data_IF_242538971762
#
_entry.id   IF_242538971762
#
_cell.length_a   1.000
_cell.length_b   1.000
_cell.length_c   1.000
_cell.angle_alpha   90.00
_cell.angle_beta   90.00
_cell.angle_gamma   90.00
#
_symmetry.space_group_name_H-M   'P 1'
#
loop_
_entity.id
_entity.type
_entity.pdbx_description
1 polymer ?
#
# COMPACT_ATOMS: atom_id res chain seq x y z
N UNK A 1 27.37 -32.69 1.40
CA UNK A 1 26.74 -32.97 0.54
C UNK A 1 25.64 -31.86 0.46
N UNK A 2 25.93 -30.84 -0.79
CA UNK A 2 25.33 -29.56 -1.37
C UNK A 2 23.98 -30.55 -2.08
N UNK A 3 23.12 -29.72 -1.52
CA UNK A 3 21.67 -30.45 -1.85
C UNK A 3 21.49 -30.48 -3.39
N UNK A 4 21.00 -31.17 -3.82
CA UNK A 4 20.68 -31.05 -6.01
C UNK A 4 19.23 -30.66 -5.94
N UNK A 5 18.24 -30.20 -4.86
CA UNK A 5 16.92 -29.81 -4.79
C UNK A 5 16.78 -28.60 -4.48
N UNK A 6 18.16 -27.74 -4.65
CA UNK A 6 17.81 -26.58 -4.63
C UNK A 6 16.99 -25.48 -5.88
N UNK A 7 17.16 -26.26 -6.88
CA UNK A 7 16.78 -26.24 -8.33
C UNK A 7 15.34 -26.27 -8.54
N UNK A 8 14.54 -26.86 -7.33
CA UNK A 8 13.17 -26.88 -7.83
C UNK A 8 12.27 -26.09 -7.13
N UNK A 9 13.10 -24.91 -6.49
CA UNK A 9 12.19 -24.06 -6.20
C UNK A 9 12.07 -22.96 -6.76
N UNK A 10 12.22 -22.59 -7.63
CA UNK A 10 12.13 -21.44 -8.63
C UNK A 10 11.39 -21.07 -9.78
N UNK A 11 10.75 -20.32 -9.85
CA UNK A 11 9.78 -20.24 -10.92
C UNK A 11 10.13 -19.10 -11.92
N UNK A 12 9.78 -18.86 -12.83
CA UNK A 12 9.79 -17.73 -13.70
C UNK A 12 8.69 -17.14 -13.98
N UNK A 13 8.44 -15.70 -12.75
CA UNK A 13 7.60 -14.77 -13.45
C UNK A 13 6.61 -14.14 -14.76
N UNK A 14 6.03 -13.63 -14.97
CA UNK A 14 5.16 -12.78 -16.17
C UNK A 14 6.24 -12.06 -16.69
N UNK A 15 7.53 -11.64 -15.78
CA UNK A 15 7.96 -10.78 -16.98
C UNK A 15 9.48 -11.66 -17.22
N UNK A 16 9.56 -12.85 -16.55
CA UNK A 16 11.16 -13.41 -16.89
C UNK A 16 11.85 -13.85 -15.88
N UNK A 17 11.18 -12.76 -14.71
CA UNK A 17 12.45 -13.09 -13.79
C UNK A 17 12.07 -14.27 -13.06
N UNK A 18 13.72 -15.23 -11.93
CA UNK A 18 13.31 -16.14 -11.62
C UNK A 18 13.03 -15.88 -10.21
N UNK A 19 12.10 -16.59 -9.20
CA UNK A 19 11.51 -16.16 -8.11
C UNK A 19 11.75 -17.22 -7.18
N UNK A 20 11.64 -17.52 -5.95
CA UNK A 20 11.52 -18.95 -5.22
C UNK A 20 10.16 -18.88 -4.95
N UNK A 21 9.96 -20.16 -5.23
CA UNK A 21 8.77 -20.99 -5.29
C UNK A 21 8.54 -22.32 -5.02
N UNK A 22 8.05 -22.44 -3.89
CA UNK A 22 7.21 -24.16 -3.65
C UNK A 22 6.21 -25.17 -4.12
N UNK A 23 5.52 -23.42 -5.04
CA UNK A 23 4.12 -24.22 -5.12
C UNK A 23 4.13 -23.82 -7.15
N UNK A 24 2.62 -24.68 -7.53
CA UNK A 24 2.38 -24.95 -8.85
C UNK A 24 2.03 -23.15 -9.06
N UNK A 25 2.24 -22.95 -10.07
CA UNK A 25 1.09 -21.47 -11.46
C UNK A 25 -0.29 -21.63 -10.93
N UNK A 26 -0.78 -22.93 -10.93
CA UNK A 26 -1.82 -22.97 -10.92
C UNK A 26 -2.76 -22.57 -9.23
N UNK A 27 -1.71 -23.14 -8.12
CA UNK A 27 -1.70 -22.77 -7.04
C UNK A 27 -1.96 -21.42 -6.35
N UNK A 28 -1.30 -20.72 -7.15
CA UNK A 28 -1.05 -19.58 -6.92
C UNK A 28 -2.21 -18.39 -7.44
N UNK A 29 -2.49 -18.81 -8.05
CA UNK A 29 -3.74 -17.78 -9.11
C UNK A 29 -4.60 -18.55 -8.14
N UNK A 30 -5.43 -19.53 -8.14
CA UNK A 30 -6.38 -20.21 -7.13
C UNK A 30 -6.66 -19.70 -6.04
N UNK A 31 -5.44 -19.62 -5.14
CA UNK A 31 -5.23 -18.79 -3.66
C UNK A 31 -5.55 -17.50 -3.76
N UNK A 32 -4.72 -16.43 -4.83
CA UNK A 32 -4.82 -15.34 -4.71
C UNK A 32 -6.10 -14.72 -5.18
N UNK A 33 -7.12 -15.74 -5.83
CA UNK A 33 -8.27 -15.22 -6.46
C UNK A 33 -9.18 -15.72 -5.47
N UNK A 34 -9.04 -16.98 -4.52
CA UNK A 34 -10.22 -17.36 -3.52
C UNK A 34 -9.79 -16.35 -2.54
N UNK A 35 -8.96 -16.06 -1.96
CA UNK A 35 -8.59 -15.22 -0.83
C UNK A 35 -9.18 -13.71 -1.39
N UNK A 36 -9.09 -13.44 -2.45
CA UNK A 36 -9.79 -11.78 -2.60
C UNK A 36 -11.05 -12.05 -2.65
N UNK A 37 -11.49 -13.76 -3.41
CA UNK A 37 -13.43 -13.65 -3.63
C UNK A 37 -13.93 -13.29 -2.26
N UNK A 38 -13.01 -14.00 -1.30
CA UNK A 38 -13.27 -14.74 0.71
C UNK A 38 -13.53 -12.84 0.98
N UNK A 39 -12.58 -12.41 0.59
CA UNK A 39 -12.39 -11.08 1.15
C UNK A 39 -13.64 -10.36 0.48
N UNK A 40 -14.36 -10.31 -0.69
CA UNK A 40 -15.10 -9.65 -1.23
C UNK A 40 -16.59 -10.43 -0.71
N UNK A 41 -16.65 -11.24 -0.54
CA UNK A 41 -17.71 -11.88 -0.12
C UNK A 41 -18.24 -11.88 1.40
N UNK A 42 -16.92 -11.69 2.25
CA UNK A 42 -17.18 -11.26 3.86
C UNK A 42 -17.63 -9.95 3.47
N UNK A 43 -16.97 -9.02 2.91
CA UNK A 43 -17.27 -7.14 3.29
C UNK A 43 -18.48 -7.03 2.25
N UNK A 44 -18.63 -7.24 1.16
CA UNK A 44 -20.40 -6.92 0.28
C UNK A 44 -21.43 -7.67 0.58
N UNK A 45 -21.40 -9.45 0.64
CA UNK A 45 -22.29 -9.99 0.90
C UNK A 45 -22.22 -10.58 2.88
N UNK A 46 -21.23 -10.39 3.21
CA UNK A 46 -22.28 -10.03 4.94
C UNK A 46 -21.87 -9.01 5.66
N UNK A 47 -21.00 -8.40 5.59
CA UNK A 47 -20.68 -7.26 6.52
C UNK A 47 -21.75 -5.79 6.29
N UNK A 48 -21.81 -6.11 4.82
CA UNK A 48 -22.83 -4.91 4.47
C UNK A 48 -23.96 -4.81 4.34
N UNK A 49 -25.08 -5.75 4.15
CA UNK A 49 -26.22 -5.92 4.27
C UNK A 49 -26.58 -6.72 5.40
N UNK A 50 -25.83 -7.21 6.31
CA UNK A 50 -26.24 -7.15 7.29
C UNK A 50 -26.33 -6.39 8.66
N UNK A 51 -24.83 -5.89 8.32
CA UNK A 51 -24.46 -4.40 9.59
C UNK A 51 -24.40 -3.64 9.14
N UNK A 52 -24.26 -2.54 7.80
CA UNK A 52 -23.83 -1.25 7.84
C UNK A 52 -24.88 -1.08 6.65
N UNK A 53 -25.54 -1.57 6.18
CA UNK A 53 -26.61 -0.97 5.05
C UNK A 53 -27.82 -0.36 5.47
N UNK A 54 -28.61 0.60 5.36
CA UNK A 54 -29.57 1.31 6.52
C UNK A 54 -30.64 0.69 5.93
N UNK A 55 -31.00 -0.15 4.94
CA UNK A 55 -32.02 -1.39 5.10
C UNK A 55 -31.69 -2.26 5.69
N UNK A 56 -30.77 -2.66 6.03
CA UNK A 56 -30.29 -4.13 6.31
C UNK A 56 -30.87 -4.31 8.00
N UNK A 57 -30.77 -5.42 8.54
CA UNK A 57 -31.43 -5.38 9.89
C UNK A 57 -29.97 -5.45 11.23
N UNK A 58 -28.86 -4.27 10.84
CA UNK A 58 -27.78 -3.72 11.50
C UNK A 58 -27.42 -4.56 12.82
N UNK A 59 -27.18 -5.94 12.59
CA UNK A 59 -26.19 -6.91 13.74
C UNK A 59 -24.95 -6.34 13.83
N UNK A 60 -24.94 -5.78 14.75
CA UNK A 60 -23.45 -5.87 14.90
C UNK A 60 -22.27 -6.73 15.66
N UNK A 61 -23.34 -7.67 15.93
CA UNK A 61 -22.20 -8.99 15.87
C UNK A 61 -21.87 -9.28 14.67
N UNK A 62 -22.39 -9.39 13.37
CA UNK A 62 -21.93 -9.59 12.16
C UNK A 62 -20.63 -9.39 11.39
N UNK A 63 -20.67 -7.69 11.97
CA UNK A 63 -19.79 -6.90 11.50
C UNK A 63 -18.28 -7.33 12.71
N UNK A 64 -18.60 -7.68 13.61
CA UNK A 64 -17.38 -8.22 15.02
C UNK A 64 -16.59 -9.39 14.14
N UNK A 65 -18.19 -10.67 13.83
CA UNK A 65 -16.99 -11.67 13.21
C UNK A 65 -16.44 -11.48 11.67
N UNK A 66 -17.13 -10.71 10.86
CA UNK A 66 -16.76 -10.30 9.64
C UNK A 66 -15.29 -10.07 9.62
N UNK A 67 -14.92 -8.61 10.96
CA UNK A 67 -13.53 -8.58 11.07
C UNK A 67 -12.74 -9.31 11.09
N UNK A 68 -13.10 -10.28 12.31
CA UNK A 68 -12.58 -11.35 12.47
C UNK A 68 -12.00 -12.62 11.41
N UNK A 69 -13.06 -12.78 10.68
CA UNK A 69 -12.52 -13.49 9.08
C UNK A 69 -11.84 -12.91 8.53
N UNK A 70 -11.96 -11.82 8.58
CA UNK A 70 -10.77 -10.24 7.70
C UNK A 70 -9.80 -10.82 7.97
N UNK A 71 -9.24 -10.77 9.30
CA UNK A 71 -7.75 -10.50 10.40
C UNK A 71 -7.78 -11.92 10.20
N UNK A 72 -8.27 -13.02 10.12
CA UNK A 72 -7.96 -14.58 9.84
C UNK A 72 -7.43 -14.51 8.25
N UNK A 73 -7.75 -13.80 7.27
CA UNK A 73 -6.98 -13.67 5.69
C UNK A 73 -6.11 -12.60 6.24
N UNK A 74 -5.92 -11.75 6.79
CA UNK A 74 -4.96 -11.07 7.05
C UNK A 74 -3.75 -11.92 7.07
N UNK A 75 -3.92 -13.01 8.18
CA UNK A 75 -2.88 -13.25 8.81
C UNK A 75 -2.24 -14.72 7.86
N UNK A 76 -3.47 -15.39 6.78
CA UNK A 76 -3.09 -16.30 5.89
C UNK A 76 -2.42 -15.22 4.95
N UNK A 77 -2.71 -13.90 4.48
CA UNK A 77 -2.43 -13.35 3.44
C UNK A 77 -0.79 -12.71 3.68
N UNK A 78 -0.15 -12.19 5.25
CA UNK A 78 1.02 -11.77 5.32
C UNK A 78 1.95 -12.50 5.97
N UNK A 79 1.15 -13.92 6.76
CA UNK A 79 2.31 -14.59 7.39
C UNK A 79 2.13 -16.11 6.76
N UNK A 80 0.95 -16.90 6.31
CA UNK A 80 0.81 -18.54 5.88
C UNK A 80 1.28 -18.36 5.14
N UNK A 81 1.03 -17.73 3.77
CA UNK A 81 1.27 -17.53 2.70
C UNK A 81 2.53 -17.43 1.98
N UNK A 82 2.94 -16.69 2.16
CA UNK A 82 4.41 -16.39 2.14
C UNK A 82 5.45 -17.30 2.81
N UNK A 83 5.35 -17.77 3.72
CA UNK A 83 5.96 -18.84 4.41
C UNK A 83 5.79 -19.83 3.90
N UNK A 84 4.30 -20.61 3.41
CA UNK A 84 4.44 -21.58 2.22
C UNK A 84 5.16 -21.74 1.22
N UNK A 85 4.82 -20.54 0.60
CA UNK A 85 5.65 -20.50 -0.84
C UNK A 85 7.39 -20.22 -0.83
N UNK A 86 7.81 -20.00 -0.02
CA UNK A 86 9.06 -19.58 0.69
C UNK A 86 9.36 -17.91 -0.43
N UNK A 87 8.23 -17.22 0.17
CA UNK A 87 8.63 -15.59 -0.40
C UNK A 87 9.62 -15.22 0.46
N UNK A 88 10.75 -14.52 -0.17
CA UNK A 88 11.48 -13.42 0.09
C UNK A 88 11.29 -11.86 0.68
N UNK A 89 11.62 -11.53 1.66
CA UNK A 89 11.35 -9.95 1.96
C UNK A 89 11.17 -9.15 0.49
N UNK A 90 12.65 -9.35 -0.49
CA UNK A 90 12.91 -9.14 -1.47
C UNK A 90 11.62 -9.08 -2.53
N UNK A 91 11.49 -10.28 -2.73
CA UNK A 91 9.98 -10.61 -3.34
C UNK A 91 9.06 -10.05 -3.52
N UNK A 92 8.80 -9.82 -2.21
CA UNK A 92 7.46 -9.47 -1.78
C UNK A 92 7.60 -7.76 -1.87
N UNK A 93 8.66 -6.98 -2.00
CA UNK A 93 8.96 -5.87 -1.88
C UNK A 93 8.77 -4.58 -0.70
N UNK A 94 9.49 -5.91 0.54
CA UNK A 94 10.31 -5.47 1.88
C UNK A 94 11.40 -5.22 1.71
N UNK A 95 12.32 -4.68 2.72
CA UNK A 95 13.86 -4.41 3.49
C UNK A 95 13.97 -5.91 3.83
N UNK A 96 15.26 -5.73 4.27
CA UNK A 96 15.96 -6.82 5.25
C UNK A 96 17.01 -5.72 5.93
N UNK A 97 17.84 -6.31 7.01
CA UNK A 97 18.76 -5.78 7.88
C UNK A 97 20.52 -5.88 6.72
N UNK A 98 20.23 -7.20 6.02
CA UNK A 98 21.30 -6.90 5.71
C UNK A 98 21.71 -5.99 4.47
N UNK A 99 20.83 -5.95 4.10
CA UNK A 99 20.60 -4.60 2.48
C UNK A 99 20.89 -3.15 3.63
N UNK A 100 20.44 -2.84 4.44
CA UNK A 100 20.44 -1.78 5.72
C UNK A 100 21.41 -1.65 6.02
N UNK A 101 22.20 -2.79 6.64
CA UNK A 101 23.43 -2.79 6.65
C UNK A 101 24.52 -2.09 5.15
N UNK A 102 24.72 -3.10 4.45
CA UNK A 102 25.60 -2.89 3.30
C UNK A 102 25.18 -1.15 2.92
N UNK A 103 23.73 -1.13 2.86
CA UNK A 103 23.84 0.34 2.47
C UNK A 103 24.29 1.33 3.67
N UNK A 104 24.36 1.17 4.75
CA UNK A 104 24.87 1.92 5.42
C UNK A 104 26.72 1.64 5.65
N UNK A 105 27.55 0.59 4.91
CA UNK A 105 28.66 -0.01 5.07
C UNK A 105 29.24 0.87 3.75
N UNK A 106 28.64 0.24 2.57
CA UNK A 106 29.47 0.85 1.50
C UNK A 106 29.53 2.25 0.81
N UNK A 107 29.97 2.85 1.75
CA UNK A 107 29.87 4.56 1.49
C UNK A 107 31.32 5.18 1.29
N UNK A 108 31.56 5.73 0.60
CA UNK A 108 33.15 6.90 0.67
C UNK A 108 32.54 7.72 1.44
N UNK A 109 33.44 8.29 2.17
CA UNK A 109 33.07 9.30 3.31
C UNK A 109 32.22 10.50 3.00
N UNK A 110 32.55 11.48 1.60
CA UNK A 110 31.68 12.19 1.02
C UNK A 110 30.82 12.23 0.75
N UNK A 111 30.04 11.26 0.42
CA UNK A 111 28.49 11.02 0.48
C UNK A 111 27.52 9.94 1.42
N UNK A 112 28.14 10.00 2.81
CA UNK A 112 27.54 9.30 3.80
C UNK A 112 26.45 9.93 4.31
N UNK A 113 26.44 11.58 4.52
CA UNK A 113 25.11 12.29 5.22
C UNK A 113 24.40 12.61 4.46
N UNK A 114 24.34 12.10 2.98
CA UNK A 114 23.30 12.21 1.45
C UNK A 114 22.36 11.48 1.91
N UNK A 115 22.33 9.84 2.36
CA UNK A 115 21.98 8.70 2.59
C UNK A 115 21.65 8.39 3.79
N UNK A 116 21.57 9.18 4.83
CA UNK A 116 20.46 9.40 6.37
C UNK A 116 19.86 10.59 6.05
N UNK A 117 19.45 11.77 4.93
CA UNK A 117 18.47 12.22 4.78
C UNK A 117 17.20 11.78 4.69
N UNK A 118 16.69 10.58 4.28
CA UNK A 118 15.63 9.67 3.78
C UNK A 118 15.14 9.40 4.81
N UNK A 119 16.26 8.60 5.63
CA UNK A 119 15.97 8.22 7.34
C UNK A 119 15.60 9.27 8.19
N UNK A 120 16.24 10.27 8.16
CA UNK A 120 15.71 11.63 9.14
C UNK A 120 14.71 11.99 8.64
N UNK A 121 14.14 12.67 7.45
CA UNK A 121 12.91 12.91 6.53
C UNK A 121 11.94 11.86 7.14
N UNK A 122 12.35 10.17 7.58
CA UNK A 122 10.88 9.41 7.43
C UNK A 122 10.85 9.61 9.05
N UNK A 123 11.69 10.03 10.11
CA UNK A 123 11.56 10.39 11.57
C UNK A 123 10.90 11.76 11.17
N UNK A 124 11.40 12.35 11.62
CA UNK A 124 10.37 13.74 11.23
C UNK A 124 9.05 13.56 10.66
N UNK A 125 9.02 13.17 9.68
CA UNK A 125 7.77 13.14 9.24
C UNK A 125 7.04 11.94 10.19
N UNK A 126 7.06 10.66 10.53
CA UNK A 126 6.60 10.07 11.79
C UNK A 126 6.46 10.99 12.76
N UNK A 127 7.26 11.71 13.36
CA UNK A 127 7.10 12.67 14.91
C UNK A 127 5.73 13.51 14.20
N UNK A 128 5.84 14.14 12.82
CA UNK A 128 4.92 14.73 12.32
C UNK A 128 3.33 14.18 12.69
N UNK A 129 3.52 12.99 12.16
CA UNK A 129 2.23 12.44 12.18
C UNK A 129 1.75 12.23 13.87
N UNK A 130 2.93 11.54 14.66
CA UNK A 130 2.34 10.86 15.82
C UNK A 130 2.03 12.74 16.87
N UNK A 131 2.58 13.43 16.45
CA UNK A 131 1.99 14.86 17.06
C UNK A 131 0.87 15.19 16.83
N UNK A 132 0.38 14.82 15.56
CA UNK A 132 -1.22 15.18 15.38
C UNK A 132 -2.27 14.45 15.87
N UNK A 133 -1.59 13.21 16.65
CA UNK A 133 -2.96 12.34 16.84
C UNK A 133 -2.78 12.17 18.59
N UNK A 134 -2.00 13.15 19.06
CA UNK A 134 -1.62 12.68 20.48
C UNK A 134 -2.56 12.65 21.44
N UNK A 135 -3.30 13.49 21.12
CA UNK A 135 -5.23 13.01 21.74
C UNK A 135 -5.62 11.51 22.05
N UNK A 136 -5.71 11.19 20.65
CA UNK A 136 -6.06 10.03 20.30
C UNK A 136 -5.04 8.56 21.09
N UNK A 137 -3.84 9.14 20.89
CA UNK A 137 -3.15 7.91 21.48
C UNK A 137 -3.23 8.09 22.98
N UNK A 138 -3.07 9.22 23.86
CA UNK A 138 -3.27 9.59 25.00
C UNK A 138 -4.49 8.67 25.41
N UNK A 139 -5.55 8.82 24.79
CA UNK A 139 -6.77 7.92 25.04
C UNK A 139 -6.72 6.56 24.79
N UNK A 140 -6.28 5.82 23.96
CA UNK A 140 -5.67 4.77 23.58
C UNK A 140 -5.34 3.98 24.49
N UNK A 141 -4.11 4.86 25.27
CA UNK A 141 -3.37 3.89 25.93
C UNK A 141 -3.69 4.64 27.66
N UNK A 142 -4.79 5.38 27.65
CA UNK A 142 -5.52 5.94 29.26
C UNK A 142 -4.18 6.55 29.71
N UNK A 143 -3.41 7.40 29.16
CA UNK A 143 -2.34 8.31 29.44
C UNK A 143 -2.74 10.02 29.17
N UNK A 144 -2.09 11.16 30.16
CA UNK A 144 -2.08 12.18 29.59
C UNK A 144 -1.51 12.42 28.25
N UNK A 145 -2.01 13.93 27.33
CA UNK A 145 -1.26 14.09 26.24
C UNK A 145 0.07 14.25 26.60
N UNK A 146 0.68 15.23 27.81
CA UNK A 146 2.16 15.23 28.05
C UNK A 146 3.04 13.75 27.82
N UNK A 147 2.04 12.81 28.28
CA UNK A 147 2.53 11.41 28.54
C UNK A 147 3.15 10.63 27.37
N UNK A 148 1.72 11.10 26.44
CA UNK A 148 1.91 10.79 24.95
C UNK A 148 2.94 10.82 24.40
N UNK A 149 3.02 12.76 24.38
CA UNK A 149 4.07 12.86 23.92
C UNK A 149 5.83 12.55 24.32
N UNK A 150 5.90 11.78 25.31
CA UNK A 150 7.28 11.69 26.01
C UNK A 150 7.53 10.24 25.15
N UNK A 151 6.10 9.04 25.42
CA UNK A 151 6.19 7.77 24.66
C UNK A 151 6.67 8.09 23.28
N UNK A 152 5.93 9.47 22.49
CA UNK A 152 6.49 9.17 20.85
C UNK A 152 7.56 9.83 20.70
N UNK A 153 8.45 10.26 21.60
CA UNK A 153 9.65 10.72 21.97
C UNK A 153 10.66 9.26 21.97
N UNK A 154 10.53 8.32 22.01
CA UNK A 154 10.72 6.84 22.19
C UNK A 154 10.51 6.11 21.30
N UNK A 155 9.35 6.11 20.90
CA UNK A 155 8.31 4.87 20.18
C UNK A 155 8.64 5.22 18.94
N UNK A 156 8.75 6.61 18.60
CA UNK A 156 8.73 7.01 16.92
C UNK A 156 9.79 6.92 16.34
N UNK A 157 11.00 6.95 17.00
CA UNK A 157 12.21 6.68 16.14
C UNK A 157 12.72 5.00 16.21
N UNK A 158 11.73 3.92 17.41
CA UNK A 158 12.03 2.46 17.27
C UNK A 158 11.00 2.21 16.20
N UNK A 159 9.40 2.64 15.59
CA UNK A 159 9.08 2.45 14.91
C UNK A 159 9.25 2.38 13.53
N UNK A 160 9.98 3.78 13.43
CA UNK A 160 11.04 4.64 11.96
C UNK A 160 12.32 4.03 11.60
N UNK A 161 12.81 3.45 12.75
CA UNK A 161 13.67 2.34 12.58
C UNK A 161 13.55 0.94 11.71
N UNK A 162 12.20 0.08 12.44
CA UNK A 162 11.75 -1.20 11.85
C UNK A 162 11.38 -0.44 10.65
N UNK A 163 10.69 0.54 10.40
CA UNK A 163 10.30 0.83 9.03
C UNK A 163 11.40 0.91 7.94
N UNK A 164 12.64 1.76 8.16
CA UNK A 164 13.32 1.68 7.63
C UNK A 164 14.62 0.63 7.34
N UNK A 165 14.14 -0.10 8.26
CA UNK A 165 15.25 -1.90 7.75
C UNK A 165 14.22 -2.61 7.14
N UNK A 166 12.99 -2.72 7.45
CA UNK A 166 12.26 -3.96 7.40
C UNK A 166 11.18 -3.48 5.68
N UNK A 167 10.73 -2.23 5.60
CA UNK A 167 9.79 -1.68 4.57
C UNK A 167 10.53 -1.13 3.73
N UNK A 168 11.31 -0.57 3.78
CA UNK A 168 12.64 0.08 2.91
C UNK A 168 13.55 -1.23 1.69
N UNK A 169 13.43 -0.87 0.83
CA UNK A 169 13.78 -1.90 -0.21
C UNK A 169 15.08 -0.76 -0.31
N UNK A 170 16.60 -0.56 0.04
CA UNK A 170 17.59 0.29 -0.22
C UNK A 170 18.49 0.01 -1.29
N UNK A 171 18.47 -1.03 -1.79
CA UNK A 171 19.19 -1.20 -2.83
C UNK A 171 18.38 -0.52 -4.23
N UNK A 172 17.21 -0.52 -4.00
CA UNK A 172 16.50 0.31 -5.48
C UNK A 172 15.28 1.16 -4.85
N UNK A 173 15.62 1.81 -3.97
CA UNK A 173 14.52 2.87 -3.56
C UNK A 173 14.98 4.30 -4.22
N UNK A 174 16.12 4.89 -4.44
CA UNK A 174 16.89 5.50 -4.74
C UNK A 174 16.16 5.33 -6.62
N UNK A 175 16.39 3.76 -7.39
CA UNK A 175 15.75 3.37 -8.57
C UNK A 175 13.86 4.03 -8.95
N UNK A 176 13.90 3.76 -7.49
CA UNK A 176 12.22 4.23 -7.61
C UNK A 176 11.57 5.82 -8.17
N UNK A 177 12.60 6.54 -7.71
CA UNK A 177 12.00 7.84 -7.90
C UNK A 177 11.42 8.18 -9.40
N UNK A 178 11.52 7.39 -10.08
CA UNK A 178 11.24 7.40 -11.41
C UNK A 178 9.58 7.73 -11.75
N UNK A 179 9.13 6.12 -11.19
CA UNK A 179 7.99 6.03 -10.33
C UNK A 179 7.19 7.17 -9.70
N UNK A 180 7.46 7.20 -8.65
CA UNK A 180 7.48 8.30 -7.73
C UNK A 180 7.06 9.37 -8.57
N UNK A 181 7.83 10.48 -9.82
CA UNK A 181 7.35 11.06 -10.71
C UNK A 181 6.73 11.12 -11.28
N UNK A 182 6.19 9.72 -11.72
CA UNK A 182 5.28 9.61 -12.73
C UNK A 182 3.76 9.29 -12.05
N UNK A 183 3.79 8.62 -10.83
CA UNK A 183 2.99 8.90 -9.90
C UNK A 183 2.23 10.18 -9.95
N UNK A 184 3.16 10.72 -9.22
CA UNK A 184 2.61 12.16 -8.90
C UNK A 184 2.07 13.15 -10.23
N UNK A 185 2.72 12.74 -11.31
CA UNK A 185 1.87 13.38 -12.02
C UNK A 185 1.08 12.81 -12.65
N UNK A 186 0.56 11.76 -12.19
CA UNK A 186 -1.02 11.03 -12.67
C UNK A 186 -1.55 11.85 -11.61
N UNK A 187 -1.50 11.68 -10.56
CA UNK A 187 -2.09 12.11 -9.32
C UNK A 187 -2.71 13.84 -9.99
N UNK A 188 -1.43 14.18 -10.18
CA UNK A 188 -1.81 15.69 -10.78
C UNK A 188 -2.88 16.45 -11.54
N UNK A 189 -2.20 15.04 -12.47
CA UNK A 189 -3.65 15.25 -13.95
C UNK A 189 -4.64 14.81 -13.73
N UNK A 190 -5.26 14.03 -12.49
CA UNK A 190 -6.65 13.52 -11.65
C UNK A 190 -6.98 15.25 -11.49
N UNK A 191 -6.28 15.45 -10.50
CA UNK A 191 -6.93 16.79 -9.65
C UNK A 191 -6.37 17.67 -10.55
N UNK A 192 -6.18 17.87 -11.73
CA UNK A 192 -6.54 18.90 -12.96
C UNK A 192 -7.91 18.71 -13.17
N UNK A 193 -8.17 17.55 -13.83
CA UNK A 193 -9.16 17.12 -14.39
C UNK A 193 -10.73 17.63 -14.06
N UNK A 194 -10.35 17.07 -12.10
CA UNK A 194 -11.33 16.54 -11.38
C UNK A 194 -11.45 18.04 -11.49
N UNK A 195 -10.28 19.03 -10.95
CA UNK A 195 -10.69 20.79 -11.05
C UNK A 195 -11.44 21.02 -11.77
N UNK A 196 -10.99 20.51 -13.27
CA UNK A 196 -11.67 21.29 -14.30
C UNK A 196 -13.35 21.18 -14.26
N UNK A 197 -13.50 19.65 -13.85
CA UNK A 197 -14.95 19.28 -14.16
C UNK A 197 -15.74 20.18 -13.28
N UNK A 198 -14.99 20.32 -11.63
CA UNK A 198 -15.96 20.83 -10.85
C UNK A 198 -16.04 22.58 -10.95
N UNK A 199 -15.00 23.05 -11.57
CA UNK A 199 -14.77 24.53 -11.76
C UNK A 199 -16.41 25.13 -12.62
N UNK A 200 -16.76 24.02 -13.77
CA UNK A 200 -17.24 23.91 -14.88
C UNK A 200 -18.66 23.69 -14.24
N UNK A 201 -18.87 23.22 -13.13
CA UNK A 201 -20.18 22.82 -12.62
C UNK A 201 -20.47 23.35 -11.16
N UNK A 202 -19.68 24.29 -10.74
CA UNK A 202 -19.77 24.91 -9.10
C UNK A 202 -18.53 25.94 -8.81
N UNK A 203 -19.25 26.72 -8.40
CA UNK A 203 -18.26 28.23 -7.21
C UNK A 203 -17.40 27.82 -6.66
N UNK A 204 -16.89 26.32 -7.11
CA UNK A 204 -15.74 25.81 -5.64
C UNK A 204 -14.65 25.67 -5.52
N UNK A 205 -13.69 26.50 -6.67
CA UNK A 205 -12.49 26.25 -6.62
C UNK A 205 -11.73 27.48 -5.58
N UNK A 206 -12.38 28.55 -5.28
CA UNK A 206 -11.98 29.78 -4.89
C UNK A 206 -11.74 29.77 -2.94
N UNK A 207 -12.62 28.60 -2.74
CA UNK A 207 -12.63 28.58 -1.13
C UNK A 207 -11.66 27.32 -0.79
N UNK A 208 -11.07 26.72 -1.65
CA UNK A 208 -10.01 25.12 -1.47
C UNK A 208 -9.00 25.70 -1.12
N UNK A 209 -8.42 26.62 -2.14
CA UNK A 209 -7.00 27.17 -2.03
C UNK A 209 -6.92 28.45 -1.02
N UNK A 210 -8.25 28.83 -0.50
CA UNK A 210 -8.05 30.06 0.65
C UNK A 210 -7.50 29.18 2.19
N UNK A 211 -8.01 27.82 2.20
CA UNK A 211 -7.87 27.36 3.17
C UNK A 211 -6.56 26.14 2.95
N UNK A 212 -5.55 25.92 2.18
CA UNK A 212 -4.48 25.58 2.51
C UNK A 212 -3.76 26.07 3.30
N UNK A 213 -3.05 24.82 3.92
CA UNK A 213 -2.19 24.66 5.17
C UNK A 213 -1.23 23.64 4.53
N UNK A 214 -0.02 24.07 4.53
CA UNK A 214 0.97 22.80 4.61
C UNK A 214 0.99 22.59 6.19
N UNK A 215 1.33 22.99 6.73
CA UNK A 215 1.26 22.27 8.39
C UNK A 215 0.59 22.77 8.88
N UNK A 216 0.03 22.20 9.93
CA UNK A 216 -1.48 22.15 11.51
C UNK A 216 -1.76 20.81 10.99
N UNK A 217 -2.94 21.01 12.36
CA UNK A 217 -3.87 19.85 12.81
C UNK A 217 -4.16 19.19 11.76
N UNK A 218 -5.12 19.85 10.06
CA UNK A 218 -5.41 19.87 9.12
C UNK A 218 -4.64 20.12 8.11
N UNK A 219 -2.98 19.90 8.47
CA UNK A 219 -2.38 20.12 7.08
C UNK A 219 -2.35 19.08 5.90
N UNK A 220 -1.47 19.53 5.16
CA UNK A 220 -1.15 18.63 3.89
C UNK A 220 -0.38 17.29 4.34
N UNK A 221 0.70 18.26 5.24
CA UNK A 221 1.82 16.94 5.26
C UNK A 221 1.37 15.95 6.67
N UNK A 222 0.51 16.51 7.33
CA UNK A 222 0.55 15.64 8.64
C UNK A 222 -1.07 14.42 7.80
N UNK A 223 -2.03 14.63 6.97
CA UNK A 223 -2.30 13.94 6.45
C UNK A 223 -1.85 12.96 5.33
N UNK A 224 -0.59 12.99 4.76
CA UNK A 224 0.13 12.50 4.10
C UNK A 224 1.25 11.53 4.86
N UNK A 225 1.20 12.05 6.02
CA UNK A 225 1.49 11.08 6.65
C UNK A 225 0.73 9.79 7.47
N UNK A 226 -0.22 10.16 7.51
CA UNK A 226 -1.40 9.30 8.14
C UNK A 226 -1.81 8.07 7.30
N UNK A 227 -2.46 9.14 5.96
CA UNK A 227 -2.25 7.80 4.22
C UNK A 227 -1.09 7.51 3.96
N UNK A 228 0.08 7.92 4.31
CA UNK A 228 1.33 6.67 4.30
C UNK A 228 1.10 5.24 4.46
N UNK A 229 0.84 5.02 6.27
CA UNK A 229 0.74 3.92 6.67
C UNK A 229 -0.39 3.02 5.99
N UNK A 230 -1.34 3.65 5.59
CA UNK A 230 -2.43 3.45 5.37
C UNK A 230 -2.45 3.02 3.98
N UNK A 231 -1.63 3.80 3.11
CA UNK A 231 -1.30 3.41 1.90
C UNK A 231 0.02 2.19 1.90
N UNK A 232 0.90 2.19 2.65
CA UNK A 232 1.88 1.08 2.48
C UNK A 232 0.84 -0.31 3.32
N UNK A 233 -0.03 -0.55 3.97
CA UNK A 233 -0.99 -1.48 4.25
C UNK A 233 -1.73 -2.00 3.20
N UNK A 234 -2.07 -0.97 2.32
CA UNK A 234 -3.04 -1.49 0.68
C UNK A 234 -1.47 -1.85 -0.18
N UNK A 235 -0.87 -1.60 0.09
CA UNK A 235 0.35 -1.92 -1.42
C UNK A 235 0.68 -3.13 -0.84
N UNK A 236 0.92 -3.56 0.20
CA UNK A 236 1.23 -4.74 1.28
C UNK A 236 0.57 -6.04 0.79
N UNK A 237 -1.38 -5.80 1.16
CA UNK A 237 -2.18 -6.49 0.66
C UNK A 237 -1.99 -6.55 -1.23
N UNK A 238 -2.31 -5.88 -2.12
CA UNK A 238 -2.43 -5.64 -3.34
C UNK A 238 -1.52 -5.83 -4.03
N UNK A 239 0.01 -5.13 -3.35
CA UNK A 239 1.35 -5.57 -4.06
C UNK A 239 2.17 -6.94 -3.75
N UNK A 240 2.28 -6.43 -2.53
CA UNK A 240 3.17 -7.56 -1.98
C UNK A 240 2.39 -9.30 -2.04
N UNK A 241 1.15 -8.93 -1.47
CA UNK A 241 0.15 -10.54 -1.20
C UNK A 241 -0.45 -10.38 -3.04
N UNK A 242 -1.03 -9.77 -3.50
CA UNK A 242 -2.19 -10.78 -4.60
C UNK A 242 -1.39 -10.50 -5.85
N UNK A 243 -0.44 -9.44 -6.53
CA UNK A 243 0.51 -9.14 -7.56
C UNK A 243 1.36 -10.48 -7.32
N UNK A 244 2.42 -10.49 -6.05
CA UNK A 244 2.92 -11.56 -5.83
C UNK A 244 2.67 -13.00 -6.64
N UNK A 245 1.27 -13.47 -5.85
CA UNK A 245 0.80 -14.75 -6.00
C UNK A 245 0.24 -14.38 -7.61
N UNK A 246 -0.35 -13.45 -8.19
CA UNK A 246 -0.98 -13.32 -9.83
C UNK A 246 0.37 -13.18 -10.89
N UNK A 247 1.82 -12.43 -10.26
CA UNK A 247 2.56 -12.50 -11.33
C UNK A 247 3.40 -14.19 -11.42
N UNK A 248 3.43 -14.45 -10.02
CA UNK A 248 4.00 -15.79 -10.17
C UNK A 248 2.94 -17.15 -10.58
N UNK A 249 1.52 -17.02 -10.62
CA UNK A 249 0.38 -17.97 -11.23
C UNK A 249 0.43 -17.22 -12.65
N UNK A 250 0.59 -16.46 -13.29
CA UNK A 250 0.78 -16.08 -14.91
C UNK A 250 2.08 -16.53 -15.42
N UNK A 251 1.77 -16.86 -16.71
CA UNK A 251 3.26 -17.59 -17.40
C UNK A 251 3.24 -16.25 -18.02
N UNK A 252 5.32 -15.94 -18.36
CA UNK A 252 5.18 -14.89 -19.28
C UNK A 252 5.10 -15.45 -20.33
N UNK A 253 4.35 -15.32 -21.28
CA UNK A 253 3.41 -15.70 -22.58
C UNK A 253 2.01 -15.00 -22.88
N UNK A 254 1.51 -14.96 -23.88
CA UNK A 254 1.04 -14.17 -24.31
C UNK A 254 -0.48 -15.15 -24.00
N UNK A 255 -1.64 -14.96 -23.71
CA UNK A 255 -2.88 -15.27 -23.19
C UNK A 255 -3.85 -14.37 -23.96
N UNK A 256 -4.62 -15.06 -24.51
CA UNK A 256 -5.44 -13.89 -25.16
C UNK A 256 -4.59 -12.71 -26.26
N UNK A 257 -3.85 -13.34 -27.04
CA UNK A 257 -2.78 -11.61 -27.38
C UNK A 257 -1.88 -11.07 -26.26
N UNK A 258 -2.95 -11.11 -25.15
CA UNK A 258 -1.92 -10.39 -24.48
C UNK A 258 -0.89 -11.16 -23.57
N UNK A 259 0.42 -10.07 -23.39
CA UNK A 259 1.28 -10.57 -22.56
C UNK A 259 0.94 -10.75 -20.78
N UNK A 260 1.47 -12.05 -19.98
CA UNK A 260 1.00 -12.17 -18.78
C UNK A 260 1.42 -10.41 -17.86
N UNK A 261 2.37 -10.14 -18.22
CA UNK A 261 2.44 -9.00 -17.30
C UNK A 261 1.22 -8.30 -17.34
N UNK A 262 0.67 -7.71 -18.04
CA UNK A 262 -0.63 -7.13 -18.42
C UNK A 262 -1.93 -7.46 -18.09
N UNK A 263 -1.77 -9.30 -17.86
CA UNK A 263 -2.96 -9.86 -17.70
C UNK A 263 -2.73 -9.50 -15.84
N UNK A 264 -1.47 -9.44 -15.06
CA UNK A 264 -1.52 -9.47 -13.96
C UNK A 264 -1.53 -8.04 -13.50
N UNK A 265 -1.82 -7.00 -14.35
CA UNK A 265 -1.88 -6.05 -14.28
C UNK A 265 -3.51 -5.48 -14.22
N UNK A 266 -4.34 -5.91 -15.09
CA UNK A 266 -5.16 -6.08 -15.18
C UNK A 266 -6.13 -6.22 -14.05
N UNK A 267 -5.96 -8.11 -13.54
CA UNK A 267 -6.67 -8.79 -12.51
C UNK A 267 -6.12 -8.08 -10.91
N UNK A 268 -5.13 -7.55 -10.61
CA UNK A 268 -4.76 -6.44 -10.12
C UNK A 268 -5.28 -5.28 -9.52
N UNK A 269 -5.65 -4.69 -11.03
CA UNK A 269 -6.60 -3.35 -10.77
C UNK A 269 -8.15 -3.88 -10.17
N UNK A 270 -8.33 -5.13 -11.16
CA UNK A 270 -9.89 -5.23 -10.46
C UNK A 270 -10.07 -5.69 -9.00
N UNK A 271 -9.02 -6.01 -8.25
CA UNK A 271 -9.04 -6.30 -7.00
C UNK A 271 -8.85 -5.17 -6.57
N UNK A 272 -8.00 -4.01 -6.82
CA UNK A 272 -7.97 -2.61 -6.13
C UNK A 272 -9.25 -1.80 -6.61
N UNK A 273 -9.61 -1.59 -7.72
CA UNK A 273 -11.05 -1.09 -7.70
C UNK A 273 -11.94 -1.50 -7.23
N UNK A 274 -12.62 -2.33 -7.06
CA UNK A 274 -13.91 -3.02 -6.93
C UNK A 274 -14.00 -2.41 -5.43
N UNK A 275 -13.31 -2.77 -4.50
CA UNK A 275 -12.97 -2.55 -3.35
C UNK A 275 -13.88 -1.15 -2.91
N UNK A 276 -13.27 -0.60 -3.96
CA UNK A 276 -14.05 1.25 -3.95
C UNK A 276 -15.19 1.75 -4.14
N UNK A 277 -15.97 0.60 -5.02
CA UNK A 277 -17.31 0.96 -5.91
C UNK A 277 -18.42 2.36 -5.39
N UNK A 278 -18.49 2.12 -3.75
CA UNK A 278 -19.53 2.78 -3.42
C UNK A 278 -18.90 4.52 -4.03
N UNK A 279 -17.63 5.20 -3.96
CA UNK A 279 -17.12 6.28 -3.96
C UNK A 279 -16.53 5.94 -5.95
N UNK A 280 -17.34 6.10 -6.52
CA UNK A 280 -17.12 5.60 -8.49
C UNK A 280 -15.98 6.39 -8.41
N UNK A 281 -16.05 7.35 -8.68
CA UNK A 281 -14.25 8.36 -9.06
C UNK A 281 -13.41 8.39 -8.15
N UNK A 282 -13.28 7.85 -6.99
CA UNK A 282 -11.87 6.75 -6.14
C UNK A 282 -11.94 5.68 -6.96
N UNK A 283 -12.89 4.86 -7.27
CA UNK A 283 -12.84 3.26 -7.64
C UNK A 283 -12.24 3.83 -9.11
N UNK A 284 -12.59 4.24 -10.04
CA UNK A 284 -11.78 4.77 -11.58
C UNK A 284 -10.33 5.50 -11.37
N UNK A 285 -10.19 6.04 -9.92
CA UNK A 285 -8.25 6.23 -9.56
C UNK A 285 -7.83 5.15 -9.23
N UNK A 286 -8.90 4.26 -8.49
CA UNK A 286 -7.92 2.82 -7.97
C UNK A 286 -7.78 2.40 -8.97
N UNK A 287 -8.79 2.21 -10.28
CA UNK A 287 -8.24 0.90 -11.38
C UNK A 287 -7.01 1.52 -11.63
N UNK A 288 -7.17 2.41 -12.63
CA UNK A 288 -5.81 3.25 -13.23
C UNK A 288 -4.64 3.18 -12.04
N UNK A 289 -4.40 3.51 -10.91
CA UNK A 289 -3.40 3.39 -10.13
C UNK A 289 -2.99 1.84 -9.84
N UNK A 290 -3.94 0.70 -10.14
CA UNK A 290 -4.16 -0.31 -9.76
C UNK A 290 -2.99 -1.21 -10.83
N UNK A 291 -3.55 -0.68 -11.88
CA UNK A 291 -2.79 -0.99 -13.63
C UNK A 291 -1.18 -0.72 -13.66
N UNK A 292 -1.35 0.64 -12.91
CA UNK A 292 0.17 1.89 -13.28
C UNK A 292 0.75 1.21 -11.89
N UNK A 293 0.72 0.69 -11.09
CA UNK A 293 1.11 0.03 -9.63
C UNK A 293 2.00 -1.63 -9.78
N UNK A 294 0.84 -1.94 -9.93
CA UNK A 294 0.86 -3.73 -10.87
C UNK A 294 2.00 -3.73 -11.59
N UNK A 295 2.32 -2.99 -12.81
CA UNK A 295 2.97 -3.28 -13.99
C UNK A 295 4.48 -2.74 -13.17
N UNK A 296 4.69 -1.57 -12.83
CA UNK A 296 5.80 -1.33 -12.19
C UNK A 296 6.38 -2.09 -10.80
N UNK A 297 5.83 -2.56 -10.18
CA UNK A 297 6.02 -3.40 -8.98
C UNK A 297 6.28 -4.90 -9.39
N UNK A 298 6.03 -5.20 -10.19
CA UNK A 298 6.50 -6.62 -11.44
C UNK A 298 7.56 -6.95 -11.22
N UNK A 299 8.07 -5.49 -11.64
CA UNK A 299 9.96 -5.81 -12.47
C UNK A 299 10.84 -5.23 -10.84
N UNK A 300 11.63 -5.94 -10.63
CA UNK A 300 11.99 -5.94 -9.27
C UNK A 300 13.13 -4.67 -8.92
N UNK A 301 13.72 -3.84 -9.98
CA UNK A 301 14.35 -2.48 -9.58
C UNK A 301 13.20 -1.74 -9.20
N UNK A 302 11.97 -1.97 -9.16
CA UNK A 302 11.20 -0.72 -8.77
C UNK A 302 10.33 -1.11 -7.74
N UNK A 303 10.40 -2.57 -7.36
CA UNK A 303 9.56 -3.30 -6.35
C UNK A 303 10.03 -2.88 -5.03
N UNK A 304 9.33 -1.72 -4.63
CA UNK A 304 9.44 -1.19 -2.98
C UNK A 304 7.98 -0.65 -2.29
N UNK A 305 7.81 -1.50 -1.37
CA UNK A 305 6.62 -1.13 -0.89
C UNK A 305 6.40 0.25 -0.40
N UNK A 306 7.46 0.62 -0.27
CA UNK A 306 7.33 2.14 0.84
C UNK A 306 7.50 3.36 -0.05
N UNK A 307 8.59 3.15 -1.12
CA UNK A 307 8.17 3.92 -2.78
C UNK A 307 6.91 4.30 -3.08
N UNK A 308 5.82 3.00 -3.11
CA UNK A 308 4.32 3.31 -3.62
C UNK A 308 3.43 3.57 -2.31
N UNK A 309 3.75 3.29 -0.94
CA UNK A 309 2.97 4.04 -0.10
C UNK A 309 3.16 5.37 0.02
N UNK A 310 4.59 5.70 -0.36
CA UNK A 310 4.69 7.37 -0.17
C UNK A 310 3.90 8.10 -1.30
N UNK A 311 3.97 7.70 -2.75
CA UNK A 311 3.14 7.60 -3.55
C UNK A 311 1.15 7.28 -3.47
N UNK A 312 1.24 6.37 -3.23
CA UNK A 312 -0.31 6.28 -2.67
C UNK A 312 -0.79 7.49 -1.16
N UNK A 313 -0.10 7.77 -0.49
CA UNK A 313 -0.49 8.31 0.98
C UNK A 313 -0.52 9.81 0.14
N UNK A 314 0.43 10.44 -0.86
CA UNK A 314 0.35 11.71 -1.42
C UNK A 314 -0.59 11.94 -2.16
N UNK A 315 -0.90 11.30 -2.57
CA UNK A 315 -2.22 10.73 -3.94
C UNK A 315 -3.01 10.98 -3.11
N UNK A 316 -3.42 9.91 -2.02
CA UNK A 316 -4.78 10.19 -0.94
C UNK A 316 -4.77 11.77 0.14
N UNK A 317 -3.87 12.22 0.49
CA UNK A 317 -3.91 13.45 1.05
C UNK A 317 -4.28 14.60 0.00
N UNK A 318 -3.57 14.50 -1.37
CA UNK A 318 -4.09 15.79 -2.17
C UNK A 318 -5.81 15.67 -2.36
N UNK A 319 -5.95 14.26 -3.07
CA UNK A 319 -6.95 13.93 -3.76
C UNK A 319 -8.38 14.41 -2.01
N UNK A 320 -8.05 13.61 -0.95
CA UNK A 320 -8.99 14.33 0.06
C UNK A 320 -8.77 15.75 0.46
N UNK A 321 -7.75 16.51 -0.07
CA UNK A 321 -8.21 18.20 0.21
C UNK A 321 -8.66 18.65 -0.81
N UNK A 322 -8.57 18.31 -1.65
CA UNK A 322 -8.88 19.09 -3.25
C UNK A 322 -9.34 18.52 -4.29
N UNK A 323 -10.20 17.56 -3.90
CA UNK A 323 -11.97 16.75 -4.98
C UNK A 323 -12.78 16.25 -3.98
N UNK A 324 -14.13 16.80 -3.75
CA UNK A 324 -15.30 16.67 -2.69
C UNK A 324 -15.35 14.87 -3.20
N UNK A 325 -14.30 13.99 -2.96
CA UNK A 325 -14.68 12.95 -3.46
C UNK A 325 -14.54 12.27 -1.91
N UNK A 326 -15.22 11.24 -1.55
CA UNK A 326 -15.30 10.42 -0.80
C UNK A 326 -14.43 9.11 -0.70
N UNK A 327 -13.36 9.46 0.37
CA UNK A 327 -11.80 8.56 0.35
C UNK A 327 -12.29 7.18 1.24
N UNK A 328 -13.13 6.45 1.14
CA UNK A 328 -13.75 5.66 1.30
C UNK A 328 -13.12 3.98 1.25
N UNK A 329 -13.00 3.49 1.45
CA UNK A 329 -12.69 1.76 1.56
C UNK A 329 -13.71 0.87 1.62
N UNK A 330 -14.18 -0.09 1.13
CA UNK A 330 -15.43 -0.75 1.20
C UNK A 330 -16.99 -0.09 1.67
N UNK A 331 -17.76 -1.07 2.40
CA UNK A 331 -19.07 -0.33 2.90
C UNK A 331 -19.38 0.95 3.91
N UNK A 332 -18.16 1.60 4.32
CA UNK A 332 -17.94 1.93 5.52
C UNK A 332 -17.67 3.66 4.83
N UNK A 333 -18.26 4.05 3.86
CA UNK A 333 -18.69 5.15 3.31
C UNK A 333 -20.17 6.00 3.53
#
# INVERSE_FOLDING_TARGET
MHNLNESQNKIENCLGDIEQETKSRKFNLIEGLSVYSAVIIIIWGIIYPFSISPSGPQLDWIETLGYALLGILAIWAFLISPYMHKDTFKGIGLGNFQDFQLYLKHTKTKKKYSRLIPIFLLILMMFGGYFGYLQDIAQAFNVTPKQAALLSIILVPIVSMIVAIFMIRWDNFIGCWRVILIGIAIVGTYLLISGVIYFLSVEFIWIVFTEFSLLGSDGLLLNWFSYLWWGFLQHYLFLGYFNTRLRKGIPNKKILGIHGKYWTGIVNMFMFGIIHIPAWELAIFAFTGGIFFSYFFQKDKYRNLFAFGLIHGFGGALLGRFVPWELSVGPWA
#
